data_IF_758935163496
#
_entry.id   IF_758935163496
#
_cell.length_a   1.000
_cell.length_b   1.000
_cell.length_c   1.000
_cell.angle_alpha   90.00
_cell.angle_beta   90.00
_cell.angle_gamma   90.00
#
_symmetry.space_group_name_H-M   'P 1'
#
loop_
_entity.id
_entity.type
_entity.pdbx_description
1 polymer ?
#
# COMPACT_ATOMS: atom_id res chain seq x y z
N UNK A 1 19.04 -2.63 -31.16
CA UNK A 1 18.54 -1.72 -30.39
C UNK A 1 17.15 -1.34 -29.68
N UNK A 2 17.28 -2.17 -28.75
CA UNK A 2 16.16 -2.27 -27.55
C UNK A 2 15.72 -1.41 -27.42
N UNK A 3 13.90 -1.22 -27.36
CA UNK A 3 13.14 -0.06 -27.53
C UNK A 3 13.45 0.16 -26.22
N UNK A 4 13.84 1.58 -25.92
CA UNK A 4 13.12 2.27 -24.43
C UNK A 4 11.80 2.82 -24.33
N UNK A 5 11.22 2.75 -24.51
CA UNK A 5 9.57 2.82 -24.11
C UNK A 5 8.51 2.20 -23.78
N UNK A 6 8.80 1.39 -23.06
CA UNK A 6 7.60 0.46 -22.46
C UNK A 6 6.99 1.15 -21.09
N UNK A 7 6.22 2.10 -20.84
CA UNK A 7 5.86 2.38 -19.94
C UNK A 7 4.53 1.74 -19.30
N UNK A 8 4.56 0.84 -18.51
CA UNK A 8 3.91 0.24 -18.22
C UNK A 8 2.86 1.15 -17.10
N UNK A 9 1.63 1.24 -17.31
CA UNK A 9 0.63 2.46 -16.24
C UNK A 9 1.28 1.72 -14.96
N UNK A 10 1.65 2.19 -13.49
CA UNK A 10 1.82 1.61 -12.50
C UNK A 10 0.37 1.66 -11.94
N UNK A 11 0.01 0.45 -11.86
CA UNK A 11 -1.28 0.35 -10.41
C UNK A 11 -1.14 1.60 -9.12
N UNK A 12 -1.81 2.16 -8.45
CA UNK A 12 -1.92 2.87 -7.77
C UNK A 12 -3.10 2.16 -6.64
N UNK A 13 -2.85 2.40 -5.28
CA UNK A 13 -3.76 1.67 -4.80
C UNK A 13 -4.01 2.62 -3.52
N UNK A 14 -5.10 2.33 -3.06
CA UNK A 14 -5.49 3.40 -1.66
C UNK A 14 -6.20 2.14 -0.46
N UNK A 15 -6.14 2.69 0.44
CA UNK A 15 -6.69 2.21 1.36
C UNK A 15 -7.09 3.18 2.31
N UNK A 16 -8.71 3.23 3.14
CA UNK A 16 -9.31 4.24 4.21
C UNK A 16 -8.81 3.76 5.02
N UNK A 17 -8.19 4.52 6.36
CA UNK A 17 -7.49 4.15 7.34
C UNK A 17 -8.95 5.38 8.73
N UNK A 18 -9.26 5.90 8.24
CA UNK A 18 -10.57 6.44 8.39
C UNK A 18 -12.27 6.78 8.32
N UNK A 19 -12.99 7.76 8.40
CA UNK A 19 -14.27 7.44 7.65
C UNK A 19 -13.91 7.98 6.42
N UNK A 20 -14.28 7.39 5.55
CA UNK A 20 -15.01 8.20 4.07
C UNK A 20 -15.78 9.97 3.90
N UNK A 21 -16.76 9.66 4.74
CA UNK A 21 -17.65 11.00 5.23
C UNK A 21 -17.31 11.76 6.06
N UNK A 22 -16.22 11.79 6.54
CA UNK A 22 -15.50 12.90 7.71
C UNK A 22 -15.58 13.80 6.47
N UNK A 23 -15.38 15.07 7.16
CA UNK A 23 -14.90 16.33 6.51
C UNK A 23 -13.38 16.31 6.14
N UNK A 24 -12.42 15.29 6.35
CA UNK A 24 -11.14 14.94 6.08
C UNK A 24 -10.92 13.33 6.40
N UNK A 25 -10.78 13.06 5.20
CA UNK A 25 -10.69 11.58 4.58
C UNK A 25 -9.25 11.29 4.75
N UNK A 26 -8.98 10.22 5.78
CA UNK A 26 -7.75 9.71 6.14
C UNK A 26 -7.51 8.62 5.43
N UNK A 27 -6.64 8.43 4.81
CA UNK A 27 -6.12 7.54 3.32
C UNK A 27 -4.69 6.81 3.35
N UNK A 28 -4.36 5.84 3.14
CA UNK A 28 -3.11 5.44 2.35
C UNK A 28 -3.20 5.37 0.75
N UNK A 29 -1.98 5.59 0.92
CA UNK A 29 -1.33 6.16 -1.13
C UNK A 29 -0.33 5.05 -1.82
N UNK A 30 -0.87 3.74 -2.61
CA UNK A 30 0.59 3.14 -2.84
C UNK A 30 0.53 3.31 -4.05
N UNK A 31 1.76 3.01 -4.52
CA UNK A 31 2.26 3.11 -6.16
C UNK A 31 2.63 1.64 -6.16
N UNK A 32 2.52 0.62 -7.01
CA UNK A 32 2.77 -0.75 -7.77
C UNK A 32 2.65 -1.68 -6.60
N UNK A 33 3.75 -1.28 -5.46
CA UNK A 33 3.23 -2.40 -4.44
C UNK A 33 2.48 -1.60 -3.10
N UNK A 34 1.46 -2.15 -2.76
CA UNK A 34 0.51 -2.29 -1.98
C UNK A 34 1.30 -1.64 -0.41
N UNK A 35 1.89 -2.68 -0.04
CA UNK A 35 2.84 -3.20 1.18
C UNK A 35 3.74 -1.00 1.45
N UNK A 36 4.29 -0.77 0.07
CA UNK A 36 4.70 0.68 0.35
C UNK A 36 3.62 1.48 0.16
N UNK A 37 3.14 2.47 1.53
CA UNK A 37 2.26 3.35 1.11
C UNK A 37 2.83 4.52 1.90
N UNK A 38 2.64 5.87 1.23
CA UNK A 38 2.29 7.20 2.09
C UNK A 38 0.99 7.48 3.02
N UNK A 39 0.86 7.75 4.17
CA UNK A 39 -0.80 7.81 4.79
C UNK A 39 -0.88 9.59 4.17
N UNK A 40 -2.33 9.74 3.86
CA UNK A 40 -2.63 11.22 3.58
C UNK A 40 -3.85 11.58 4.05
N UNK A 41 -4.33 12.73 4.15
CA UNK A 41 -5.12 13.57 4.74
C UNK A 41 -5.93 14.32 3.76
N UNK A 42 -7.09 14.56 3.38
CA UNK A 42 -7.44 15.35 2.20
C UNK A 42 -8.77 15.46 2.22
N UNK A 43 -9.83 16.65 2.40
CA UNK A 43 -10.89 16.79 2.75
C UNK A 43 -11.66 16.29 1.54
N UNK A 44 -13.01 15.89 1.90
CA UNK A 44 -13.74 15.23 0.77
C UNK A 44 -13.97 15.19 -0.62
N UNK A 45 -13.97 16.34 -0.92
CA UNK A 45 -14.01 16.58 -2.46
C UNK A 45 -12.40 16.32 -3.40
N UNK A 46 -11.61 16.92 -2.65
CA UNK A 46 -9.89 16.91 -2.80
C UNK A 46 -10.09 15.15 -3.07
N UNK A 47 -10.01 14.97 -2.04
CA UNK A 47 -10.31 13.08 -2.21
C UNK A 47 -10.56 12.75 -3.30
N UNK A 48 -11.54 13.00 -3.41
CA UNK A 48 -12.89 12.26 -4.82
C UNK A 48 -12.16 12.58 -5.93
N UNK A 49 -11.22 13.87 -6.20
CA UNK A 49 -10.89 14.42 -7.94
C UNK A 49 -9.37 13.60 -7.43
N UNK A 50 -8.87 13.63 -6.74
CA UNK A 50 -7.68 12.86 -6.15
C UNK A 50 -7.64 10.98 -6.79
N UNK A 51 -8.77 10.55 -6.25
CA UNK A 51 -8.96 9.34 -6.96
C UNK A 51 -9.45 8.86 -8.40
N UNK A 52 -10.13 10.03 -8.67
CA UNK A 52 -10.16 10.56 -10.34
C UNK A 52 -9.21 10.56 -11.41
N UNK A 53 -7.96 11.76 -10.82
CA UNK A 53 -6.88 11.57 -11.68
C UNK A 53 -5.86 10.34 -11.35
N UNK A 54 -6.26 9.80 -10.28
CA UNK A 54 -4.67 9.48 -9.84
C UNK A 54 -5.48 7.51 -10.59
N UNK A 55 -6.76 6.98 -10.50
CA UNK A 55 -7.12 6.05 -11.46
C UNK A 55 -6.85 4.68 -10.01
N UNK A 56 -7.29 4.82 -9.23
CA UNK A 56 -6.56 4.35 -7.62
C UNK A 56 -7.46 3.48 -7.61
N UNK A 57 -6.81 1.85 -7.27
CA UNK A 57 -8.01 0.84 -6.76
C UNK A 57 -8.10 0.42 -5.08
N UNK A 58 -9.17 0.43 -5.06
CA UNK A 58 -9.20 0.58 -3.32
C UNK A 58 -8.56 -1.35 -2.59
N UNK A 59 -7.34 -1.05 -2.00
CA UNK A 59 -6.95 -2.49 -1.83
C UNK A 59 -7.80 -3.36 -0.96
N UNK A 60 -7.49 -4.95 -1.19
CA UNK A 60 -8.87 -5.43 -1.01
C UNK A 60 -8.25 -6.39 0.50
N UNK A 61 -9.29 -6.25 1.43
CA UNK A 61 -9.23 -6.87 2.79
C UNK A 61 -7.60 -7.77 2.85
N UNK A 62 -7.61 -8.24 2.15
CA UNK A 62 -6.53 -9.26 2.20
C UNK A 62 -4.88 -8.60 2.61
N UNK A 63 -4.99 -7.50 1.59
CA UNK A 63 -4.02 -6.65 1.32
C UNK A 63 -4.04 -5.85 2.62
N UNK A 64 -4.86 -5.33 2.81
CA UNK A 64 -5.08 -4.36 4.54
C UNK A 64 -4.51 -5.31 5.30
N UNK A 65 -4.92 -6.38 5.56
CA UNK A 65 -4.43 -7.24 6.64
C UNK A 65 -2.78 -7.03 6.35
N UNK A 66 -2.49 -7.72 5.80
CA UNK A 66 -1.25 -7.99 5.60
C UNK A 66 -0.37 -7.08 5.78
N UNK A 67 -0.76 -5.18 5.32
CA UNK A 67 -0.12 -3.90 5.84
C UNK A 67 -0.18 -3.94 7.39
N UNK A 68 -1.62 -3.64 7.96
CA UNK A 68 -1.97 -3.84 9.39
C UNK A 68 -0.29 -4.74 10.30
N UNK A 69 -0.44 -5.94 9.64
CA UNK A 69 0.67 -6.88 10.20
C UNK A 69 1.98 -6.56 9.92
N UNK A 70 2.43 -5.60 8.93
CA UNK A 70 3.88 -5.16 8.60
C UNK A 70 3.47 -3.93 9.65
N UNK A 71 2.99 -3.90 9.85
CA UNK A 71 2.80 -2.15 10.82
C UNK A 71 3.39 -2.32 11.84
N UNK A 72 2.51 -3.53 12.75
CA UNK A 72 2.73 -3.86 13.49
C UNK A 72 3.93 -4.78 14.06
N UNK A 73 4.47 -5.28 13.10
CA UNK A 73 6.19 -5.34 13.00
C UNK A 73 7.18 -4.34 13.36
N UNK A 74 6.41 -3.36 12.61
CA UNK A 74 7.92 -2.40 12.15
C UNK A 74 7.68 -1.01 13.69
N UNK A 75 6.51 -1.10 14.25
CA UNK A 75 6.25 0.05 15.60
C UNK A 75 6.40 -1.23 16.83
N UNK A 76 6.31 -2.43 17.09
CA UNK A 76 6.43 -3.08 18.43
C UNK A 76 7.51 -3.77 18.14
N UNK A 77 7.87 -4.53 17.19
CA UNK A 77 9.03 -5.66 16.96
C UNK A 77 8.00 -6.79 16.93
N UNK A 78 7.20 -6.75 17.54
CA UNK A 78 6.19 -8.15 16.88
C UNK A 78 6.16 -9.34 15.82
N UNK A 79 6.65 -10.48 15.38
CA UNK A 79 6.78 -11.28 14.45
C UNK A 79 5.23 -11.76 14.31
N UNK A 80 4.22 -11.03 13.24
CA UNK A 80 3.21 -11.76 13.00
C UNK A 80 3.41 -13.29 12.56
N UNK A 81 2.60 -13.84 13.49
CA UNK A 81 2.80 -15.48 12.46
C UNK A 81 1.80 -15.30 11.58
N UNK A 82 0.65 -14.31 10.89
CA UNK A 82 0.86 -14.17 9.34
C UNK A 82 2.10 -13.95 8.17
N UNK A 83 3.16 -13.14 8.75
CA UNK A 83 4.40 -12.94 7.74
C UNK A 83 5.14 -14.05 7.73
N UNK A 84 5.13 -15.60 8.63
CA UNK A 84 5.58 -16.30 8.49
C UNK A 84 6.30 -17.22 7.08
N UNK A 85 5.59 -16.93 6.46
CA UNK A 85 5.47 -17.21 4.92
C UNK A 85 6.46 -16.74 4.05
N UNK A 86 6.26 -16.05 4.38
CA UNK A 86 7.65 -15.02 3.13
C UNK A 86 9.04 -14.61 3.79
N UNK A 87 9.51 -15.75 4.89
CA UNK A 87 10.86 -15.39 5.38
C UNK A 87 11.70 -16.40 4.95
N UNK A 88 11.37 -17.45 4.30
CA UNK A 88 11.81 -18.47 3.35
C UNK A 88 12.82 -17.63 2.19
N UNK A 89 12.38 -16.57 1.60
CA UNK A 89 12.99 -15.37 0.61
C UNK A 89 13.76 -15.02 0.93
N UNK A 90 13.66 -14.15 2.19
CA UNK A 90 14.56 -12.94 1.84
C UNK A 90 16.09 -13.60 2.90
N UNK A 91 16.30 -14.62 3.81
CA UNK A 91 17.87 -15.69 4.33
C UNK A 91 18.68 -16.13 3.02
N UNK A 92 17.84 -16.29 2.43
CA UNK A 92 18.67 -17.02 0.83
C UNK A 92 19.06 -16.03 0.50
N UNK A 93 19.61 -14.79 0.56
CA UNK A 93 20.10 -13.88 -1.04
C UNK A 93 21.18 -13.62 0.27
N UNK A 94 21.46 -13.84 1.26
CA UNK A 94 22.49 -13.38 2.45
C UNK A 94 23.64 -14.97 2.84
N UNK A 95 23.71 -15.76 2.03
CA UNK A 95 24.53 -17.18 2.19
C UNK A 95 25.21 -17.14 0.72
N UNK A 96 24.96 -15.93 -0.44
CA UNK A 96 25.47 -16.20 -1.99
C UNK A 96 27.03 -15.80 -2.21
#
# INVERSE_FOLDING_TARGET
>A
MVDATSSHPLVKYIRITGDRYAKFVEFDFAIHDPTLFVELVLPQQAFQHFCEINQVIEMTAEQQAWNDAQEDKWRYGIEPTVLNHTRQYADQEDQA
#
